data_IF_095560712326
#
_entry.id   IF_095560712326
#
_cell.length_a   1.000
_cell.length_b   1.000
_cell.length_c   1.000
_cell.angle_alpha   90.00
_cell.angle_beta   90.00
_cell.angle_gamma   90.00
#
_symmetry.space_group_name_H-M   'P 1'
#
loop_
_entity.id
_entity.type
_entity.pdbx_description
1 polymer ?
#
# COMPACT_ATOMS: atom_id res chain seq x y z
N UNK A 1 27.43 42.38 5.63
CA UNK A 1 25.76 41.85 5.49
C UNK A 1 25.57 41.29 4.62
N UNK A 2 25.19 39.93 4.61
CA UNK A 2 25.14 38.75 3.34
C UNK A 2 23.87 38.38 3.94
N UNK A 3 23.39 38.00 3.37
CA UNK A 3 21.78 37.31 3.52
C UNK A 3 22.20 36.03 2.99
N UNK A 4 22.38 34.97 4.01
CA UNK A 4 22.75 33.26 4.03
C UNK A 4 21.20 32.71 3.01
N UNK A 5 20.82 32.52 1.89
CA UNK A 5 20.03 32.05 1.84
C UNK A 5 19.69 30.79 2.17
N UNK A 6 19.37 30.24 3.64
CA UNK A 6 19.18 28.87 4.02
C UNK A 6 18.71 27.90 3.29
N UNK A 7 19.12 26.86 2.12
CA UNK A 7 18.60 25.92 1.46
C UNK A 7 17.37 25.39 2.42
N UNK A 8 16.09 25.59 2.38
CA UNK A 8 14.99 24.97 2.38
C UNK A 8 14.83 23.34 2.54
N UNK A 9 16.08 23.04 2.06
CA UNK A 9 16.29 21.28 2.45
C UNK A 9 16.69 20.85 3.53
N UNK A 10 15.82 20.64 4.44
CA UNK A 10 16.13 20.26 5.73
C UNK A 10 16.68 18.74 5.58
N UNK A 11 17.42 17.91 5.75
CA UNK A 11 17.65 16.92 5.42
C UNK A 11 16.81 16.16 6.21
N UNK A 12 15.67 15.67 5.80
CA UNK A 12 15.51 14.16 6.27
C UNK A 12 16.48 13.19 6.41
N UNK A 13 16.97 12.78 7.56
CA UNK A 13 17.73 11.73 7.67
C UNK A 13 17.01 10.43 7.02
N UNK A 14 17.94 9.84 5.87
CA UNK A 14 17.65 8.78 4.92
C UNK A 14 17.88 7.23 5.82
N UNK A 15 16.84 6.75 5.34
CA UNK A 15 16.68 5.51 6.15
C UNK A 15 17.51 4.43 4.86
N UNK A 16 18.74 4.09 4.78
CA UNK A 16 18.92 3.09 3.67
C UNK A 16 18.29 1.72 4.25
N UNK A 17 18.36 1.69 5.48
CA UNK A 17 18.09 0.06 5.69
C UNK A 17 16.53 -0.35 5.45
N UNK A 18 15.88 1.02 5.56
CA UNK A 18 14.26 0.57 5.35
C UNK A 18 13.71 0.67 3.95
N UNK A 19 14.93 1.47 2.96
CA UNK A 19 14.71 1.26 1.60
C UNK A 19 15.22 0.05 1.33
N UNK A 20 16.38 -0.29 1.68
CA UNK A 20 17.15 -1.93 1.64
C UNK A 20 15.89 -2.96 1.98
N UNK A 21 15.00 -3.24 3.28
CA UNK A 21 13.68 -3.80 3.53
C UNK A 21 12.54 -3.49 2.51
N UNK A 22 12.48 -2.57 2.25
CA UNK A 22 11.38 -2.31 0.99
C UNK A 22 11.22 -2.86 -0.59
N UNK A 23 12.79 -3.41 -0.58
CA UNK A 23 13.35 -3.87 -1.95
C UNK A 23 13.17 -5.28 -1.69
N UNK A 24 13.27 -6.02 -0.43
CA UNK A 24 13.14 -7.32 0.12
C UNK A 24 11.44 -7.46 -0.49
N UNK A 25 10.71 -6.66 0.68
CA UNK A 25 9.21 -7.11 0.64
C UNK A 25 9.19 -6.99 -1.06
N UNK A 26 9.62 -5.87 -1.91
CA UNK A 26 8.80 -6.17 -3.33
C UNK A 26 9.28 -7.07 -3.77
N UNK A 27 10.28 -8.02 -3.94
CA UNK A 27 10.60 -8.96 -4.44
C UNK A 27 10.21 -10.15 -3.81
N UNK A 28 9.80 -10.36 -2.89
CA UNK A 28 8.69 -11.01 -1.97
C UNK A 28 7.34 -11.37 -2.51
N UNK A 29 6.69 -9.92 -2.66
CA UNK A 29 5.14 -9.97 -3.59
C UNK A 29 5.67 -10.50 -4.93
N UNK A 30 6.76 -10.57 -5.64
CA UNK A 30 6.46 -10.66 -6.88
C UNK A 30 6.66 -12.64 -6.78
N UNK A 31 7.47 -13.27 -6.29
CA UNK A 31 7.59 -13.87 -6.00
C UNK A 31 6.45 -15.04 -5.23
N UNK A 32 5.54 -14.37 -4.37
CA UNK A 32 4.10 -15.11 -4.14
C UNK A 32 3.76 -14.98 -4.91
N UNK A 33 3.05 -13.90 -6.15
CA UNK A 33 2.09 -13.85 -7.19
C UNK A 33 2.93 -15.03 -8.14
N UNK A 34 4.06 -15.10 -8.40
CA UNK A 34 4.48 -16.22 -9.14
C UNK A 34 4.18 -17.63 -8.73
N UNK A 35 4.66 -17.72 -7.81
CA UNK A 35 4.42 -18.80 -6.55
C UNK A 35 2.87 -19.18 -6.42
N UNK A 36 1.98 -18.56 -5.99
CA UNK A 36 0.56 -18.67 -6.57
C UNK A 36 0.01 -19.32 -7.49
N UNK A 37 0.55 -19.09 -8.55
CA UNK A 37 0.45 -19.72 -10.18
C UNK A 37 1.11 -21.19 -10.12
N UNK A 38 2.13 -20.84 -9.62
CA UNK A 38 2.86 -22.57 -9.77
C UNK A 38 2.72 -23.21 -8.70
N UNK A 39 2.23 -22.83 -7.78
CA UNK A 39 1.80 -23.91 -6.50
C UNK A 39 0.66 -22.89 -5.65
N UNK A 40 -0.64 -23.44 -6.81
CA UNK A 40 -1.91 -23.01 -6.48
C UNK A 40 -2.62 -23.97 -4.91
N UNK A 41 -2.10 -24.71 -4.60
CA UNK A 41 -2.59 -25.36 -3.15
C UNK A 41 -1.39 -24.37 -1.92
N UNK A 42 -2.22 -23.72 -0.81
CA UNK A 42 -1.41 -22.91 0.08
C UNK A 42 -0.30 -23.70 0.65
N UNK A 43 -0.77 -24.74 1.31
CA UNK A 43 0.25 -25.55 2.19
C UNK A 43 1.70 -26.19 1.11
N UNK A 44 1.41 -25.96 -0.42
CA UNK A 44 2.42 -26.25 -1.16
C UNK A 44 3.27 -25.25 -1.18
N UNK A 45 2.45 -24.27 -1.06
CA UNK A 45 3.61 -22.78 -1.66
C UNK A 45 4.30 -22.57 -0.32
N UNK A 46 5.52 -22.53 -0.25
CA UNK A 46 6.35 -21.92 0.71
C UNK A 46 6.75 -20.56 1.46
N UNK A 47 6.15 -19.82 0.34
CA UNK A 47 6.15 -18.73 0.62
C UNK A 47 4.14 -17.76 0.25
N UNK A 48 3.52 -18.47 0.77
CA UNK A 48 2.18 -18.77 1.00
C UNK A 48 1.53 -17.15 1.63
N UNK A 49 2.06 -16.76 2.51
CA UNK A 49 2.16 -15.32 3.63
C UNK A 49 2.87 -14.20 2.44
N UNK A 50 3.79 -14.41 1.98
CA UNK A 50 4.26 -13.28 0.89
C UNK A 50 3.49 -11.79 0.48
N UNK A 51 1.74 -12.24 0.43
CA UNK A 51 1.07 -11.28 0.63
C UNK A 51 1.08 -9.83 1.92
N UNK A 52 1.78 -10.24 3.03
CA UNK A 52 1.82 -9.68 4.27
C UNK A 52 3.28 -8.73 3.98
N UNK A 53 3.81 -8.69 3.14
CA UNK A 53 4.66 -7.81 2.75
C UNK A 53 3.93 -6.57 2.50
N UNK A 54 2.48 -6.83 2.42
CA UNK A 54 1.98 -5.31 1.64
C UNK A 54 1.48 -4.45 3.48
N UNK A 55 1.25 -5.17 4.72
CA UNK A 55 1.23 -4.79 5.45
C UNK A 55 2.53 -4.23 6.38
N UNK A 56 3.55 -4.46 5.85
CA UNK A 56 4.99 -3.83 6.05
C UNK A 56 5.00 -2.91 5.23
N UNK A 57 4.51 -2.48 3.60
CA UNK A 57 4.85 -1.40 2.84
C UNK A 57 3.56 -0.21 3.57
N UNK A 58 1.99 -0.41 4.25
CA UNK A 58 1.53 -0.02 4.82
C UNK A 58 2.27 0.98 6.25
N UNK A 59 2.87 0.05 6.91
CA UNK A 59 3.42 0.07 8.36
C UNK A 59 4.36 1.28 8.18
N UNK A 60 5.44 1.15 7.16
CA UNK A 60 6.31 1.78 6.68
C UNK A 60 5.69 3.29 6.03
N UNK A 61 4.78 3.41 5.42
CA UNK A 61 4.42 4.24 5.27
C UNK A 61 3.59 5.24 6.17
N UNK A 62 3.06 5.04 7.58
CA UNK A 62 2.53 5.40 8.71
C UNK A 62 3.72 5.92 9.28
N UNK A 63 4.70 5.01 9.23
CA UNK A 63 6.04 5.19 10.01
C UNK A 63 6.98 6.69 9.10
N UNK A 64 6.91 6.77 7.80
CA UNK A 64 7.41 7.61 7.03
C UNK A 64 6.63 9.03 6.94
N UNK A 65 5.82 9.01 6.89
CA UNK A 65 4.54 10.39 6.82
C UNK A 65 4.69 10.66 7.99
N UNK A 66 4.81 10.21 8.98
CA UNK A 66 4.56 11.11 10.23
C UNK A 66 6.21 11.45 10.20
N UNK A 67 6.93 10.97 9.79
CA UNK A 67 8.32 11.41 10.34
C UNK A 67 8.48 12.26 9.21
N UNK A 68 8.34 12.31 8.03
CA UNK A 68 8.31 13.62 7.32
C UNK A 68 8.15 14.92 7.11
N UNK A 69 6.53 14.73 7.75
CA UNK A 69 5.21 15.74 7.54
C UNK A 69 4.91 16.19 8.64
N UNK A 70 5.23 15.08 10.27
CA UNK A 70 4.80 15.34 11.47
C UNK A 70 4.49 16.75 12.22
N UNK A 71 5.80 17.38 12.12
CA UNK A 71 6.04 19.10 12.35
C UNK A 71 5.24 19.87 11.58
N UNK A 72 5.36 19.43 9.78
CA UNK A 72 5.69 20.45 8.75
C UNK A 72 3.98 20.68 8.11
N UNK A 73 3.14 19.96 8.42
CA UNK A 73 1.93 19.64 7.65
C UNK A 73 1.38 20.58 8.23
N UNK A 74 1.42 21.18 9.34
CA UNK A 74 0.53 22.33 9.97
C UNK A 74 0.53 23.38 9.01
N UNK A 75 1.82 23.64 8.88
CA UNK A 75 2.77 25.15 8.24
C UNK A 75 2.59 24.85 6.48
N UNK A 76 2.28 23.56 5.80
CA UNK A 76 2.50 23.77 4.71
C UNK A 76 1.18 23.34 4.26
N UNK A 77 0.83 23.87 2.74
CA UNK A 77 -0.55 23.82 1.88
C UNK A 77 -0.83 22.87 1.42
N UNK A 78 -1.93 22.28 2.24
CA UNK A 78 -2.46 20.81 1.64
C UNK A 78 -2.47 20.54 0.19
N UNK A 79 -2.75 21.28 -0.68
CA UNK A 79 -2.53 21.29 -2.23
C UNK A 79 -0.54 20.46 -2.46
N UNK A 80 0.11 21.22 -1.80
CA UNK A 80 1.07 20.71 -2.08
C UNK A 80 2.21 19.21 -1.50
N UNK A 81 1.34 18.72 0.26
CA UNK A 81 1.27 17.71 0.35
C UNK A 81 0.64 16.53 -1.02
N UNK A 82 -0.79 16.90 -1.42
CA UNK A 82 -1.07 16.10 -2.25
C UNK A 82 -0.66 16.02 -3.41
N UNK A 83 -0.05 16.75 -4.03
CA UNK A 83 1.26 16.98 -4.97
C UNK A 83 2.01 16.03 -4.98
N UNK A 84 2.74 16.52 -4.02
CA UNK A 84 3.91 15.63 -3.53
C UNK A 84 3.80 13.83 -3.68
N UNK A 85 2.75 13.40 -3.46
CA UNK A 85 2.03 12.06 -2.45
C UNK A 85 1.26 11.73 -4.42
N UNK A 86 1.15 12.36 -5.40
CA UNK A 86 0.44 11.74 -6.50
C UNK A 86 1.62 11.70 -7.87
N UNK A 87 3.05 13.12 -7.32
CA UNK A 87 3.90 12.57 -8.43
C UNK A 87 4.68 11.36 -7.85
N UNK A 88 4.65 11.01 -6.38
CA UNK A 88 5.09 9.83 -6.00
C UNK A 88 4.44 8.22 -6.28
N UNK A 89 3.26 8.40 -6.60
CA UNK A 89 2.16 7.18 -6.28
C UNK A 89 1.44 6.76 -7.36
N UNK A 90 1.34 7.87 -8.21
CA UNK A 90 0.53 7.93 -10.13
C UNK A 90 1.30 7.70 -10.86
N UNK A 91 2.51 7.59 -11.25
CA UNK A 91 3.16 6.98 -12.42
C UNK A 91 3.58 5.57 -12.23
N UNK A 92 3.14 4.59 -10.95
CA UNK A 92 3.40 3.43 -11.12
C UNK A 92 2.00 3.14 -11.13
N UNK A 93 0.66 3.73 -10.76
CA UNK A 93 -0.63 3.64 -11.17
C UNK A 93 -0.82 3.23 -12.87
N UNK A 94 -0.38 4.45 -13.53
CA UNK A 94 -0.35 4.80 -14.76
C UNK A 94 0.67 3.42 -15.81
N UNK A 95 1.74 3.46 -14.85
CA UNK A 95 2.42 1.93 -15.81
C UNK A 95 1.95 0.92 -15.79
N UNK A 96 1.19 0.48 -14.34
CA UNK A 96 0.97 -0.97 -13.80
C UNK A 96 -0.38 -0.76 -15.09
N UNK A 97 -1.41 0.11 -14.71
CA UNK A 97 -2.55 -0.33 -15.54
C UNK A 97 -2.14 0.16 -17.36
N UNK A 98 -1.16 0.34 -17.69
CA UNK A 98 -0.47 0.30 -19.30
C UNK A 98 -0.42 -1.39 -19.48
N UNK A 99 0.40 -1.66 -18.71
CA UNK A 99 1.07 -3.14 -18.55
C UNK A 99 -0.12 -3.82 -18.73
N UNK A 100 -1.29 -3.72 -17.60
CA UNK A 100 -1.95 -4.83 -17.82
C UNK A 100 -3.61 -4.08 -18.95
N UNK A 101 -3.66 -3.27 -19.50
CA UNK A 101 -3.95 -2.64 -20.47
C UNK A 101 -3.43 -4.04 -21.90
N UNK A 102 -2.09 -3.35 -22.01
CA UNK A 102 -1.36 -4.39 -22.77
C UNK A 102 -1.15 -5.99 -23.17
N UNK A 103 -1.72 -6.02 -21.70
CA UNK A 103 -2.23 -7.59 -21.39
C UNK A 103 -2.61 -8.32 -21.75
N UNK A 104 -4.36 -7.37 -21.67
CA UNK A 104 -5.61 -7.56 -21.96
C UNK A 104 -5.67 -7.59 -23.23
N UNK A 105 -4.83 -6.96 -24.25
CA UNK A 105 -5.05 -6.74 -25.53
C UNK A 105 -3.92 -7.87 -26.57
N UNK A 106 -2.96 -8.42 -25.91
CA UNK A 106 -2.10 -9.60 -26.67
C UNK A 106 -2.87 -10.76 -26.13
N UNK A 107 -2.81 -11.07 -25.08
CA UNK A 107 -3.29 -12.24 -24.73
C UNK A 107 -4.49 -11.70 -23.97
N UNK A 108 -5.91 -11.91 -24.59
CA UNK A 108 -7.19 -12.05 -24.34
C UNK A 108 -7.09 -12.99 -22.87
N UNK A 109 -6.99 -12.74 -21.77
CA UNK A 109 -7.11 -13.62 -20.55
C UNK A 109 -8.03 -14.25 -20.00
N UNK A 110 -8.61 -15.74 -20.73
CA UNK A 110 -9.78 -16.15 -21.16
C UNK A 110 -10.37 -15.57 -21.21
N UNK A 111 -10.83 -14.54 -21.62
CA UNK A 111 -12.17 -13.71 -22.11
C UNK A 111 -11.81 -13.53 -23.76
N UNK A 112 -12.78 -14.57 -24.64
CA UNK A 112 -12.14 -14.41 -26.08
C UNK A 112 -12.43 -12.60 -26.60
N UNK A 113 -11.70 -12.97 -28.03
CA UNK A 113 -11.36 -12.13 -28.59
C UNK A 113 -12.40 -10.97 -28.90
N UNK A 114 -14.03 -11.69 -28.34
CA UNK A 114 -15.27 -10.70 -28.68
C UNK A 114 -15.98 -9.96 -27.20
N UNK A 115 -15.25 -10.32 -26.54
CA UNK A 115 -16.13 -10.50 -24.91
C UNK A 115 -16.17 -8.57 -24.48
N UNK A 116 -15.67 -7.98 -25.43
CA UNK A 116 -15.36 -6.61 -24.50
C UNK A 116 -15.88 -5.31 -26.04
N UNK A 117 -16.48 -4.50 -25.72
CA UNK A 117 -16.77 -3.45 -26.80
C UNK A 117 -15.33 -2.28 -27.00
N UNK A 118 -15.03 -1.62 -27.36
CA UNK A 118 -13.73 -1.02 -27.30
C UNK A 118 -14.44 0.13 -26.20
N UNK A 119 -15.74 0.43 -26.28
CA UNK A 119 -15.91 1.48 -25.13
C UNK A 119 -15.60 1.00 -23.99
N UNK A 120 -15.91 -0.24 -23.63
CA UNK A 120 -15.99 -0.83 -22.36
C UNK A 120 -14.46 -0.91 -21.70
N UNK A 121 -13.51 -0.97 -22.76
CA UNK A 121 -12.10 -1.24 -22.63
C UNK A 121 -11.68 0.32 -22.29
N UNK A 122 -12.39 1.24 -22.97
CA UNK A 122 -11.88 2.67 -22.57
C UNK A 122 -12.25 2.97 -21.11
N UNK A 123 -13.21 2.16 -20.59
CA UNK A 123 -14.00 2.62 -19.73
C UNK A 123 -12.74 2.16 -18.25
N UNK A 124 -12.96 1.01 -18.78
CA UNK A 124 -11.81 0.43 -17.46
C UNK A 124 -10.66 0.68 -17.11
N UNK A 125 -9.68 1.10 -18.81
CA UNK A 125 -7.90 2.29 -18.58
C UNK A 125 -8.41 3.28 -17.88
N UNK A 126 -9.98 3.97 -17.74
CA UNK A 126 -10.07 5.12 -17.59
C UNK A 126 -9.69 5.08 -15.34
N UNK A 127 -10.89 3.94 -15.96
CA UNK A 127 -11.14 3.46 -13.92
C UNK A 127 -9.98 3.12 -13.58
N UNK A 128 -9.19 2.14 -14.15
CA UNK A 128 -7.73 1.81 -13.51
C UNK A 128 -6.48 3.32 -13.30
N UNK A 129 -6.74 4.08 -14.11
CA UNK A 129 -5.25 4.82 -13.70
C UNK A 129 -6.41 5.83 -12.86
N UNK A 130 -7.50 6.40 -13.08
CA UNK A 130 -7.89 7.32 -11.70
C UNK A 130 -8.52 6.24 -10.77
N UNK A 131 -8.01 5.07 -10.42
CA UNK A 131 -8.33 3.94 -9.41
C UNK A 131 -9.37 3.83 -8.90
N UNK A 132 -10.67 3.68 -9.66
CA UNK A 132 -12.09 3.30 -9.06
C UNK A 132 -12.08 2.10 -9.30
N UNK A 133 -12.93 1.63 -8.14
CA UNK A 133 -13.14 0.11 -7.67
C UNK A 133 -14.16 -0.43 -8.56
N UNK A 134 -14.22 -0.91 -9.46
CA UNK A 134 -15.06 -1.60 -10.67
C UNK A 134 -15.39 -2.78 -10.44
N UNK A 135 -16.62 -3.37 -10.39
CA UNK A 135 -16.83 -4.71 -10.42
C UNK A 135 -17.63 -5.53 -11.62
N UNK A 136 -16.71 -5.69 -12.41
CA UNK A 136 -17.24 -5.98 -14.02
C UNK A 136 -16.50 -6.96 -14.65
N UNK A 137 -15.41 -7.54 -13.89
CA UNK A 137 -14.82 -8.55 -14.52
C UNK A 137 -14.97 -10.36 -13.63
N UNK A 138 -16.11 -10.60 -13.84
CA UNK A 138 -16.54 -11.73 -12.70
C UNK A 138 -15.59 -13.12 -12.74
N UNK A 139 -14.74 -13.41 -14.19
CA UNK A 139 -14.01 -14.50 -14.44
C UNK A 139 -12.50 -13.94 -13.92
N UNK A 140 -12.36 -12.69 -13.29
CA UNK A 140 -11.22 -12.25 -12.59
C UNK A 140 -11.05 -12.12 -10.98
N UNK A 141 -12.14 -13.50 -10.83
CA UNK A 141 -12.34 -13.28 -8.94
C UNK A 141 -13.33 -12.61 -8.48
N UNK A 142 -13.92 -11.52 -9.39
CA UNK A 142 -14.63 -10.33 -9.02
C UNK A 142 -13.70 -8.92 -8.47
N UNK A 143 -12.49 -9.15 -9.48
CA UNK A 143 -11.06 -8.26 -8.69
C UNK A 143 -11.88 -6.50 -9.28
N UNK A 144 -11.93 -5.62 -8.09
CA UNK A 144 -12.51 -4.34 -8.40
C UNK A 144 -10.91 -3.35 -9.03
N UNK A 145 -9.84 -3.99 -9.48
CA UNK A 145 -8.64 -3.53 -9.85
C UNK A 145 -8.18 -3.97 -11.26
N UNK A 146 -9.18 -4.20 -12.10
CA UNK A 146 -9.41 -5.39 -13.22
C UNK A 146 -8.31 -5.34 -13.63
N UNK A 147 -6.95 -4.32 -14.82
CA UNK A 147 -6.00 -3.99 -15.22
C UNK A 147 -4.72 -3.87 -14.11
N UNK A 148 -4.74 -3.73 -13.25
CA UNK A 148 -3.85 -3.32 -11.74
C UNK A 148 -4.21 -4.09 -10.83
N UNK A 149 -3.94 -5.38 -10.55
CA UNK A 149 -4.68 -5.79 -9.62
C UNK A 149 -3.80 -5.79 -8.20
N UNK A 150 -2.77 -5.41 -8.11
CA UNK A 150 -2.06 -5.00 -7.14
C UNK A 150 -2.21 -3.30 -6.79
N UNK A 151 -2.95 -2.56 -7.39
CA UNK A 151 -3.25 -1.23 -7.23
C UNK A 151 -4.41 -1.32 -5.86
N UNK A 152 -4.90 -2.16 -5.55
CA UNK A 152 -5.68 -2.12 -4.53
C UNK A 152 -5.16 -1.45 -3.41
N UNK A 153 -3.60 -1.89 -3.05
CA UNK A 153 -3.06 -1.35 -2.04
C UNK A 153 -3.04 0.17 -2.48
N UNK A 154 -2.27 0.60 -3.14
CA UNK A 154 -1.74 1.92 -3.83
C UNK A 154 -3.27 2.73 -3.45
N UNK A 155 -4.58 2.43 -3.58
CA UNK A 155 -5.65 3.11 -3.43
C UNK A 155 -5.66 3.59 -2.04
N UNK A 156 -6.03 2.33 -0.69
CA UNK A 156 -5.38 2.38 0.15
C UNK A 156 -4.80 3.55 0.71
N UNK A 157 -3.16 3.22 0.00
CA UNK A 157 -2.37 4.33 0.47
C UNK A 157 -3.04 5.65 0.46
N UNK A 158 -3.19 5.70 -0.82
CA UNK A 158 -4.43 7.73 -0.90
C UNK A 158 -5.49 7.67 0.27
N UNK A 159 -6.54 6.66 0.13
CA UNK A 159 -6.92 7.03 1.33
C UNK A 159 -6.22 7.51 3.26
N UNK A 160 -5.24 6.83 3.26
CA UNK A 160 -4.34 6.66 4.10
C UNK A 160 -3.75 8.34 4.42
N UNK A 161 -3.49 8.89 2.85
CA UNK A 161 -2.61 9.95 2.91
C UNK A 161 -3.76 11.00 3.00
N UNK A 162 -4.87 11.09 2.30
CA UNK A 162 -6.23 11.76 2.95
C UNK A 162 -6.64 11.85 4.28
N UNK A 163 -6.14 10.74 4.92
CA UNK A 163 -6.89 10.86 6.10
C UNK A 163 -5.92 11.38 7.17
N UNK A 164 -4.49 11.04 7.20
CA UNK A 164 -3.26 11.42 7.46
C UNK A 164 -3.36 13.05 7.51
N UNK A 165 -3.71 14.10 6.49
CA UNK A 165 -3.37 14.99 6.47
C UNK A 165 -5.12 16.05 7.01
N UNK A 166 -5.67 14.84 7.00
CA UNK A 166 -7.24 15.68 7.90
C UNK A 166 -7.05 15.29 8.73
N UNK A 167 -7.07 14.26 9.83
CA UNK A 167 -7.37 13.65 10.84
C UNK A 167 -6.23 13.27 11.54
N UNK A 168 -5.63 12.24 10.81
CA UNK A 168 -4.75 11.46 11.94
C UNK A 168 -3.28 12.18 12.42
N UNK A 169 -3.07 13.55 11.59
CA UNK A 169 -2.00 14.12 11.98
C UNK A 169 -1.65 14.81 13.47
N UNK A 170 -3.12 15.48 13.54
CA UNK A 170 -3.71 16.23 14.83
C UNK A 170 -3.77 15.25 15.84
N UNK A 171 -3.74 14.21 15.80
CA UNK A 171 -4.16 13.32 16.89
C UNK A 171 -3.23 13.01 17.75
N UNK A 172 -3.08 13.53 19.07
CA UNK A 172 -2.49 13.24 20.15
C UNK A 172 -1.92 11.83 20.18
N UNK A 173 -0.80 11.42 20.57
CA UNK A 173 -0.40 10.19 20.63
C UNK A 173 -1.00 9.14 21.69
N UNK A 174 -1.61 9.53 22.69
CA UNK A 174 -2.87 8.83 23.60
C UNK A 174 -4.10 8.27 22.78
N UNK A 175 -4.93 8.79 21.48
CA UNK A 175 -5.53 9.04 20.86
C UNK A 175 -4.96 7.73 19.92
N UNK A 176 -4.42 8.27 19.21
CA UNK A 176 -3.37 7.36 17.76
C UNK A 176 -2.97 6.41 18.33
N UNK A 177 -2.41 5.88 19.58
CA UNK A 177 -2.57 4.38 20.07
C UNK A 177 -4.01 3.56 20.52
N UNK A 178 -4.67 4.45 20.88
CA UNK A 178 -6.00 4.12 21.06
C UNK A 178 -6.52 3.45 19.86
N UNK A 179 -6.96 4.17 18.42
CA UNK A 179 -7.12 4.50 17.66
C UNK A 179 -5.97 2.77 16.94
N UNK A 180 -5.02 2.89 17.05
CA UNK A 180 -3.92 1.48 16.75
C UNK A 180 -4.52 0.63 17.76
N UNK A 181 -4.67 0.17 18.67
CA UNK A 181 -5.41 -0.74 19.60
C UNK A 181 -6.87 -1.35 19.07
N UNK A 182 -7.85 -0.35 18.25
CA UNK A 182 -9.18 -0.43 17.92
C UNK A 182 -8.73 -1.10 16.65
N UNK A 183 -8.00 -0.44 15.90
CA UNK A 183 -7.74 -1.44 14.48
C UNK A 183 -6.63 -3.15 14.57
N UNK A 184 -6.57 -2.85 15.52
CA UNK A 184 -5.31 -4.47 16.18
C UNK A 184 -6.54 -5.33 16.15
N UNK A 185 -7.63 -5.09 17.35
CA UNK A 185 -8.91 -5.99 17.34
C UNK A 185 -9.43 -6.22 16.22
N UNK A 186 -9.71 -5.16 15.30
CA UNK A 186 -10.87 -5.38 14.06
C UNK A 186 -9.68 -6.16 13.38
N UNK A 187 -8.75 -6.19 12.97
CA UNK A 187 -7.68 -7.25 12.10
C UNK A 187 -7.68 -8.35 12.52
N UNK A 188 -7.49 -8.80 14.43
CA UNK A 188 -7.62 -9.55 14.89
C UNK A 188 -9.22 -10.55 14.32
N UNK A 189 -10.42 -9.61 14.52
CA UNK A 189 -11.43 -10.44 13.87
C UNK A 189 -11.63 -11.04 12.70
N UNK A 190 -11.12 -9.79 11.55
CA UNK A 190 -10.95 -9.92 10.14
C UNK A 190 -10.22 -11.56 10.15
N UNK A 191 -9.03 -11.95 10.76
CA UNK A 191 -8.41 -12.74 10.74
C UNK A 191 -9.26 -14.08 11.24
N UNK A 192 -9.87 -13.89 12.02
CA UNK A 192 -10.48 -15.08 12.64
C UNK A 192 -11.77 -15.79 11.81
N UNK A 193 -12.32 -14.56 11.34
CA UNK A 193 -13.62 -15.10 10.62
C UNK A 193 -13.09 -15.37 9.28
N UNK A 194 -12.31 -14.93 8.64
CA UNK A 194 -11.80 -15.01 7.24
C UNK A 194 -11.12 -16.51 7.11
N UNK A 195 -10.44 -16.58 8.32
CA UNK A 195 -9.07 -17.76 8.50
C UNK A 195 -8.17 -16.89 7.64
N UNK A 196 -7.87 -16.22 7.06
CA UNK A 196 -6.69 -15.48 6.25
C UNK A 196 -7.10 -14.04 6.12
N UNK A 197 -5.75 -13.46 6.12
CA UNK A 197 -5.59 -12.04 5.81
C UNK A 197 -5.05 -11.81 4.40
N UNK A 198 -5.91 -12.73 3.32
CA UNK A 198 -5.52 -12.32 2.24
C UNK A 198 -7.00 -11.94 1.65
N UNK A 199 -6.82 -10.79 1.12
CA UNK A 199 -7.63 -9.72 0.93
C UNK A 199 -7.68 -8.79 0.71
N UNK A 200 -8.85 -7.64 0.38
CA UNK A 200 -8.29 -6.35 -0.25
C UNK A 200 -8.39 -5.91 -1.60
N UNK A 201 -8.79 -6.47 -2.58
CA UNK A 201 -8.70 -6.17 -3.98
C UNK A 201 -9.97 -6.72 -4.64
N UNK A 202 -11.02 -7.98 -4.10
CA UNK A 202 -11.99 -8.26 -4.65
C UNK A 202 -13.46 -7.91 -3.58
N UNK A 203 -14.55 -8.03 -4.61
CA UNK A 203 -16.14 -7.14 -4.41
C UNK A 203 -16.26 -7.20 -2.93
N UNK A 204 -15.95 -8.70 -2.65
CA UNK A 204 -16.66 -9.33 -0.98
C UNK A 204 -15.17 -8.85 0.09
N UNK A 205 -13.88 -8.24 -0.42
CA UNK A 205 -13.05 -8.70 0.34
C UNK A 205 -12.38 -6.99 0.42
N UNK A 206 -12.97 -6.25 -0.34
CA UNK A 206 -12.54 -4.22 -0.80
C UNK A 206 -12.20 -4.57 1.08
N UNK A 207 -13.03 -4.61 1.80
CA UNK A 207 -12.72 -3.38 3.28
C UNK A 207 -11.81 -4.48 3.62
N UNK A 208 -11.48 -5.67 3.68
CA UNK A 208 -10.27 -6.90 4.21
C UNK A 208 -8.86 -5.42 4.22
N UNK A 209 -8.93 -5.02 2.83
CA UNK A 209 -7.77 -4.15 2.95
C UNK A 209 -7.97 -3.05 3.24
N UNK A 210 -8.88 -2.17 3.94
CA UNK A 210 -9.28 -1.37 4.32
C UNK A 210 -8.70 -1.20 6.01
N UNK A 211 -9.27 -2.61 6.86
CA UNK A 211 -9.16 -3.14 8.21
C UNK A 211 -7.34 -3.16 7.88
N UNK A 212 -7.07 -3.74 6.96
CA UNK A 212 -4.99 -4.16 6.94
C UNK A 212 -4.44 -2.72 7.15
N UNK A 213 -5.33 -2.39 6.34
CA UNK A 213 -3.98 -0.43 6.03
C UNK A 213 -4.49 0.53 7.58
N UNK A 214 -5.58 0.36 7.99
CA UNK A 214 -5.99 1.07 9.46
C UNK A 214 -4.92 0.25 10.36
N UNK A 215 -4.63 -0.90 10.98
CA UNK A 215 -3.85 -1.51 11.52
C UNK A 215 -2.45 -1.15 11.14
N UNK A 216 -2.12 -1.52 10.45
CA UNK A 216 -0.83 -1.37 9.54
C UNK A 216 0.32 0.07 9.73
N UNK A 217 -0.64 0.96 9.29
CA UNK A 217 -0.41 2.25 9.25
C UNK A 217 -0.43 3.21 10.59
N UNK A 218 -1.62 2.90 11.31
CA UNK A 218 -1.89 3.45 12.50
C UNK A 218 -0.41 2.72 13.63
N UNK A 219 -0.09 1.44 13.24
CA UNK A 219 1.15 1.21 13.92
C UNK A 219 1.99 1.51 13.74
N UNK A 220 2.55 2.15 12.91
CA UNK A 220 3.62 2.55 11.52
C UNK A 220 3.87 4.16 12.31
N UNK A 221 2.74 5.04 13.02
CA UNK A 221 3.02 6.04 13.38
C UNK A 221 2.99 6.14 14.78
N UNK A 222 2.63 5.30 15.34
CA UNK A 222 2.71 4.68 17.10
C UNK A 222 4.05 4.74 17.32
N UNK A 223 5.15 3.99 16.34
CA UNK A 223 6.48 3.71 16.46
C UNK A 223 7.12 5.26 16.35
N UNK A 224 6.82 5.55 15.63
CA UNK A 224 7.32 7.33 15.21
C UNK A 224 7.28 8.14 16.14
N UNK A 225 5.50 7.99 16.72
CA UNK A 225 5.33 9.39 17.90
C UNK A 225 6.06 9.02 18.91
N UNK A 226 5.95 7.99 19.09
CA UNK A 226 6.45 7.41 20.66
C UNK A 226 8.01 6.96 20.57
N UNK A 227 8.80 7.47 19.62
CA UNK A 227 10.21 6.77 19.53
C UNK A 227 10.57 5.59 20.12
N UNK A 228 9.58 4.46 19.44
CA UNK A 228 10.24 3.37 19.71
C UNK A 228 11.19 2.76 19.37
N UNK A 229 12.50 2.16 19.98
CA UNK A 229 13.42 2.22 19.59
C UNK A 229 14.02 0.89 20.25
N UNK A 230 14.20 -0.14 19.39
CA UNK A 230 14.65 -1.55 19.89
C UNK A 230 16.21 -1.70 19.60
N UNK A 231 16.76 -1.42 20.22
CA UNK A 231 18.35 -1.76 20.27
C UNK A 231 18.50 -3.24 19.98
N UNK A 232 19.23 -3.11 18.55
CA UNK A 232 19.73 -4.83 17.96
C UNK A 232 20.91 -4.73 17.21
N UNK A 233 21.74 -6.33 17.18
CA UNK A 233 22.51 -6.79 16.45
C UNK A 233 23.09 -6.96 15.33
N UNK A 234 21.45 -7.33 14.41
CA UNK A 234 21.12 -8.14 13.60
C UNK A 234 21.49 -7.63 12.19
N UNK A 235 22.34 -6.53 12.17
CA UNK A 235 22.40 -5.35 11.00
C UNK A 235 21.45 -5.80 9.62
N UNK A 236 21.69 -5.52 8.18
CA UNK A 236 20.57 -5.62 7.50
C UNK A 236 20.32 -7.01 7.38
N UNK A 237 21.15 -8.41 7.05
CA UNK A 237 21.03 -9.18 6.57
C UNK A 237 20.08 -9.71 7.46
N UNK A 238 20.40 -9.88 8.73
CA UNK A 238 19.13 -10.31 10.00
C UNK A 238 17.96 -9.52 9.96
N UNK A 239 17.53 -8.08 9.97
CA UNK A 239 16.41 -7.77 9.43
C UNK A 239 15.90 -8.08 8.58
N UNK A 240 16.56 -8.58 7.40
CA UNK A 240 16.16 -9.07 5.82
C UNK A 240 15.27 -10.57 6.32
N UNK A 241 15.70 -10.98 7.13
CA UNK A 241 15.22 -12.28 7.28
C UNK A 241 14.05 -12.79 8.39
N UNK A 242 13.88 -11.25 9.19
CA UNK A 242 13.06 -11.26 9.92
C UNK A 242 12.24 -11.29 9.40
N UNK A 243 12.16 -10.23 8.10
CA UNK A 243 10.39 -9.62 6.85
C UNK A 243 10.38 -11.06 6.11
#
# INVERSE_FOLDING_TARGET
>A
MTTRKDNLTTNTQHFEILDGLRGIAAVAVVIFHFMEIVFPDPPANIIAHGFLAVDFFFCLSGFVIAYAYGNRIGEMHIKDFFKARLIRLHPLVVLGSLIGLLGLLIHPLGAGPDNYSAGYIIILFLASILMIPFPFMPERYNNLFNLNAPSWSLFWEYVANILYATVLYKLARRYLLWLAIIAAVGLTILCYVRGSLLGGWGGTTFWDGGVRLAFSFTAGMVVYRYRIIIPNKLGFPGLALML
#
